data_IF_632139117232
#
_entry.id   IF_632139117232
#
_cell.length_a   1.000
_cell.length_b   1.000
_cell.length_c   1.000
_cell.angle_alpha   90.00
_cell.angle_beta   90.00
_cell.angle_gamma   90.00
#
_symmetry.space_group_name_H-M   'P 1'
#
loop_
_entity.id
_entity.type
_entity.pdbx_description
1 polymer ?
#
# COMPACT_ATOMS: atom_id res chain seq x y z
N UNK A 1 23.27 -4.73 -15.10
CA UNK A 1 23.62 -3.21 -14.34
C UNK A 1 21.95 -2.43 -14.59
N UNK A 2 21.72 -1.95 -15.65
CA UNK A 2 20.54 -1.35 -15.56
C UNK A 2 19.20 -2.03 -14.84
N UNK A 3 19.16 -3.19 -15.39
CA UNK A 3 18.13 -4.03 -14.61
C UNK A 3 17.77 -4.08 -13.03
N UNK A 4 19.17 -4.30 -12.34
CA UNK A 4 19.34 -4.29 -10.96
C UNK A 4 19.07 -3.24 -10.80
N UNK A 5 19.28 -2.09 -10.99
CA UNK A 5 19.08 -0.63 -10.70
C UNK A 5 17.47 -0.41 -10.63
N UNK A 6 16.85 -0.55 -11.43
CA UNK A 6 15.41 -0.50 -11.77
C UNK A 6 14.67 -1.37 -10.67
N UNK A 7 15.15 -2.79 -10.89
CA UNK A 7 14.21 -3.43 -9.59
C UNK A 7 14.67 -2.76 -7.99
N UNK A 8 15.81 -2.60 -7.94
CA UNK A 8 15.79 -1.86 -6.77
C UNK A 8 15.46 -0.72 -6.22
N UNK A 9 14.95 0.33 -7.55
CA UNK A 9 14.24 1.72 -7.79
C UNK A 9 12.45 0.68 -7.39
N UNK A 10 12.07 -0.17 -8.34
CA UNK A 10 10.50 -0.15 -7.76
C UNK A 10 10.29 -0.69 -6.64
N UNK A 11 11.53 -1.53 -5.62
CA UNK A 11 11.70 -2.21 -4.08
C UNK A 11 11.24 -1.05 -3.31
N UNK A 12 12.02 0.01 -3.53
CA UNK A 12 12.26 1.11 -2.81
C UNK A 12 10.98 2.04 -2.83
N UNK A 13 10.40 2.23 -3.62
CA UNK A 13 8.66 2.81 -4.31
C UNK A 13 7.95 2.69 -4.07
N UNK A 14 8.07 0.95 -3.78
CA UNK A 14 6.48 -0.15 -3.16
C UNK A 14 6.99 0.31 -1.62
N UNK A 15 8.01 0.17 -0.81
CA UNK A 15 8.35 0.24 0.42
C UNK A 15 7.87 0.46 1.22
N UNK A 16 6.93 1.90 1.10
CA UNK A 16 6.46 2.64 2.31
C UNK A 16 5.30 1.88 2.61
N UNK A 17 4.47 2.17 1.10
CA UNK A 17 2.82 1.44 1.30
C UNK A 17 3.08 -0.23 2.38
N UNK A 18 3.73 -0.94 1.56
CA UNK A 18 4.04 -1.97 1.97
C UNK A 18 4.38 -2.50 3.36
N UNK A 19 4.85 -0.97 4.00
CA UNK A 19 5.76 -1.07 5.18
C UNK A 19 4.29 -0.43 5.81
N UNK A 20 3.93 0.22 5.91
CA UNK A 20 3.53 1.02 6.67
C UNK A 20 1.66 0.21 7.11
N UNK A 21 1.38 -0.38 6.17
CA UNK A 21 -0.05 -1.15 6.28
C UNK A 21 0.20 -2.32 7.91
N UNK A 22 1.35 -2.98 7.56
CA UNK A 22 1.63 -3.92 8.51
C UNK A 22 2.15 -3.25 10.34
N UNK A 23 2.82 -1.70 10.41
CA UNK A 23 3.32 -1.72 11.17
C UNK A 23 1.70 -0.46 12.09
N UNK A 24 1.30 -0.04 11.18
CA UNK A 24 -0.58 0.43 11.67
C UNK A 24 -1.44 -0.77 12.03
N UNK A 25 -1.08 -1.63 11.74
CA UNK A 25 -2.27 -3.06 11.78
C UNK A 25 -1.85 -3.85 13.26
N UNK A 26 -0.11 -4.03 13.80
CA UNK A 26 0.48 -4.32 14.26
C UNK A 26 0.82 -5.58 13.81
N UNK A 27 1.13 -6.17 12.65
CA UNK A 27 1.96 -7.26 11.95
C UNK A 27 3.19 -7.07 11.39
N UNK A 28 3.31 -8.08 11.31
CA UNK A 28 5.09 -8.29 11.39
C UNK A 28 5.21 -7.50 9.51
N UNK A 29 5.79 -6.58 9.69
CA UNK A 29 6.21 -6.08 8.52
C UNK A 29 7.46 -6.53 7.63
N UNK A 30 8.39 -7.50 8.20
CA UNK A 30 9.24 -8.56 7.17
C UNK A 30 8.45 -9.75 6.90
N UNK A 31 7.35 -10.12 7.48
CA UNK A 31 6.26 -10.97 6.81
C UNK A 31 5.73 -10.44 5.91
N UNK A 32 4.89 -9.25 5.56
CA UNK A 32 4.54 -8.66 4.58
C UNK A 32 5.32 -8.23 3.65
N UNK A 33 6.65 -7.58 3.82
CA UNK A 33 7.45 -7.75 2.16
C UNK A 33 7.64 -9.59 2.19
N UNK A 34 8.14 -9.99 2.89
CA UNK A 34 8.35 -11.68 2.32
C UNK A 34 7.84 -12.22 1.63
N UNK A 35 6.34 -12.09 1.71
CA UNK A 35 4.99 -12.59 1.41
C UNK A 35 4.43 -11.55 -0.13
N UNK A 36 4.76 -10.37 0.12
CA UNK A 36 4.70 -9.26 -1.29
C UNK A 36 5.32 -9.72 -2.47
N UNK A 37 6.87 -10.01 -1.70
CA UNK A 37 7.82 -10.43 -3.20
C UNK A 37 7.08 -11.80 -3.92
N UNK A 38 7.03 -12.70 -2.75
CA UNK A 38 6.82 -14.11 -3.10
C UNK A 38 5.01 -14.58 -4.20
N UNK A 39 4.43 -13.21 -3.57
CA UNK A 39 2.96 -12.91 -4.12
C UNK A 39 3.35 -12.13 -5.79
N UNK A 40 4.29 -11.70 -6.09
CA UNK A 40 4.70 -11.09 -6.85
C UNK A 40 5.32 -12.13 -7.85
N UNK A 41 6.00 -12.72 -7.58
CA UNK A 41 6.47 -14.09 -8.28
C UNK A 41 5.65 -14.55 -9.05
N UNK A 42 4.46 -15.04 -8.23
CA UNK A 42 3.21 -15.69 -8.41
C UNK A 42 2.52 -15.36 -9.36
N UNK A 43 1.92 -14.16 -9.13
CA UNK A 43 1.47 -13.10 -10.25
C UNK A 43 2.08 -13.04 -11.15
N UNK A 44 3.31 -13.01 -11.60
CA UNK A 44 4.37 -13.14 -12.50
C UNK A 44 4.22 -14.31 -13.96
N UNK A 45 4.39 -14.97 -12.56
CA UNK A 45 4.55 -16.76 -12.96
C UNK A 45 2.99 -16.43 -13.97
N UNK A 46 1.55 -16.66 -12.96
CA UNK A 46 0.29 -16.79 -13.42
C UNK A 46 -0.09 -15.96 -14.87
N UNK A 47 0.30 -14.83 -15.04
CA UNK A 47 0.41 -14.15 -16.01
C UNK A 47 1.47 -13.71 -17.08
N UNK A 48 2.15 -14.79 -17.09
CA UNK A 48 3.26 -15.74 -17.90
C UNK A 48 4.14 -13.98 -18.36
N UNK A 49 4.36 -13.22 -17.02
CA UNK A 49 5.59 -11.82 -17.13
C UNK A 49 3.96 -10.76 -18.22
N UNK A 50 2.99 -10.75 -18.68
CA UNK A 50 2.86 -9.75 -19.85
C UNK A 50 2.57 -8.60 -18.89
N UNK A 51 2.20 -8.83 -17.35
CA UNK A 51 1.37 -7.32 -16.65
C UNK A 51 2.74 -7.12 -15.74
N UNK A 52 3.05 -6.20 -15.69
CA UNK A 52 4.31 -5.80 -14.87
C UNK A 52 4.19 -5.11 -13.63
N UNK A 53 3.21 -5.56 -12.50
CA UNK A 53 2.74 -5.30 -11.28
C UNK A 53 3.23 -6.02 -10.07
N UNK A 54 3.46 -4.70 -9.32
CA UNK A 54 3.94 -5.56 -7.78
C UNK A 54 2.74 -5.56 -7.10
N UNK A 55 2.75 -6.51 -6.16
CA UNK A 55 1.86 -7.06 -5.25
C UNK A 55 2.16 -6.25 -3.62
N UNK A 56 1.12 -4.83 -3.28
CA UNK A 56 1.89 -4.41 -1.75
C UNK A 56 0.48 -4.51 -1.20
N UNK A 57 0.50 -3.96 0.26
CA UNK A 57 -0.26 -3.93 0.98
C UNK A 57 -1.18 -2.80 0.68
N UNK A 58 -2.40 -3.40 0.86
CA UNK A 58 -4.07 -2.88 0.68
C UNK A 58 -4.44 -1.94 1.87
N UNK A 59 -4.26 -0.49 1.42
CA UNK A 59 -4.57 0.43 2.68
C UNK A 59 -6.26 0.14 3.04
N UNK A 60 -6.74 -0.32 1.98
CA UNK A 60 -8.40 -1.06 2.02
C UNK A 60 -8.91 -1.94 3.32
N UNK A 61 -7.65 -2.56 3.66
CA UNK A 61 -8.06 -3.47 4.68
C UNK A 61 -7.90 -2.86 6.01
N UNK A 62 -6.75 -1.52 6.54
CA UNK A 62 -6.78 -1.00 7.37
C UNK A 62 -7.69 -0.70 8.63
N UNK A 63 -8.98 -0.14 8.07
CA UNK A 63 -9.90 -0.02 9.44
C UNK A 63 -10.86 -1.26 9.70
N UNK A 64 -11.17 -2.23 8.53
CA UNK A 64 -11.10 -3.63 8.54
C UNK A 64 -10.29 -4.31 9.95
N UNK A 65 -8.84 -4.60 9.54
CA UNK A 65 -7.96 -4.99 11.02
C UNK A 65 -8.04 -4.44 12.08
N UNK A 66 -8.35 -2.86 12.16
CA UNK A 66 -8.77 -2.69 13.66
C UNK A 66 -9.46 -2.81 13.92
N UNK A 67 -10.71 -3.01 13.25
CA UNK A 67 -12.20 -2.99 14.43
C UNK A 67 -12.23 -4.36 14.48
N UNK A 68 -11.44 -5.65 13.84
CA UNK A 68 -11.49 -6.67 14.28
C UNK A 68 -10.94 -6.89 15.44
N UNK A 69 -9.29 -6.22 15.22
CA UNK A 69 -8.49 -6.35 16.35
C UNK A 69 -9.21 -5.71 17.90
N UNK A 70 -10.05 -4.70 17.49
CA UNK A 70 -10.71 -3.92 18.94
C UNK A 70 -11.94 -5.42 19.26
N UNK A 71 -12.54 -5.90 18.35
CA UNK A 71 -13.80 -6.58 18.62
C UNK A 71 -13.46 -7.86 19.05
N UNK A 72 -12.19 -8.82 18.95
CA UNK A 72 -11.29 -9.79 19.71
C UNK A 72 -10.31 -9.69 20.75
N UNK A 73 -10.35 -8.17 21.29
CA UNK A 73 -9.41 -8.13 22.54
C UNK A 73 -7.63 -7.97 22.14
N UNK A 74 -7.28 -7.61 20.82
CA UNK A 74 -6.53 -7.15 20.67
C UNK A 74 -5.72 -8.38 19.67
N UNK A 75 -6.26 -9.33 19.41
CA UNK A 75 -6.30 -11.16 19.15
C UNK A 75 -6.46 -10.80 17.23
N UNK A 76 -4.89 -10.53 16.51
CA UNK A 76 -4.90 -10.83 15.00
C UNK A 76 -4.84 -11.61 14.37
N UNK A 77 -4.93 -12.62 14.93
CA UNK A 77 -5.44 -14.17 14.27
C UNK A 77 -6.75 -14.41 13.78
N UNK A 78 -7.99 -13.25 14.28
CA UNK A 78 -8.97 -13.41 13.22
C UNK A 78 -9.00 -12.36 12.14
N UNK A 79 -8.20 -11.18 12.37
CA UNK A 79 -8.02 -10.79 11.00
C UNK A 79 -6.86 -10.87 10.14
N UNK A 80 -6.15 -11.96 10.67
CA UNK A 80 -5.75 -13.22 9.71
C UNK A 80 -6.22 -13.90 8.55
N UNK A 81 -7.03 -14.57 9.60
CA UNK A 81 -8.17 -15.60 8.79
C UNK A 81 -8.74 -14.96 8.13
N UNK A 82 -9.89 -13.97 8.12
CA UNK A 82 -10.41 -13.01 7.51
C UNK A 82 -9.70 -12.88 5.97
N UNK A 83 -8.61 -12.62 5.78
CA UNK A 83 -7.57 -12.14 5.02
C UNK A 83 -7.21 -13.46 4.24
N UNK A 84 -7.39 -14.66 4.87
CA UNK A 84 -7.21 -15.78 3.58
C UNK A 84 -8.49 -16.24 3.33
N UNK A 85 -9.60 -15.90 4.21
CA UNK A 85 -10.96 -16.32 3.26
C UNK A 85 -11.39 -15.05 2.16
N UNK A 86 -10.74 -13.84 2.36
CA UNK A 86 -10.44 -12.70 1.25
C UNK A 86 -9.74 -13.26 0.03
N UNK A 87 -8.82 -13.77 0.21
CA UNK A 87 -8.03 -14.15 -0.85
C UNK A 87 -8.57 -15.24 -1.69
N UNK A 88 -9.28 -16.36 -0.79
CA UNK A 88 -9.88 -17.32 -1.52
C UNK A 88 -11.27 -17.02 -2.38
N UNK A 89 -12.04 -15.84 -1.90
CA UNK A 89 -12.95 -15.22 -2.42
C UNK A 89 -12.19 -14.76 -3.63
N UNK A 90 -11.08 -13.90 -4.02
CA UNK A 90 -10.93 -13.45 -5.25
C UNK A 90 -10.40 -14.47 -6.05
N UNK A 91 -10.24 -15.71 -5.75
CA UNK A 91 -9.69 -16.89 -6.62
C UNK A 91 -10.89 -16.99 -7.35
N UNK A 92 -12.45 -17.23 -6.14
CA UNK A 92 -13.45 -17.70 -7.13
C UNK A 92 -13.97 -16.69 -7.39
N UNK A 93 -14.16 -15.36 -7.30
CA UNK A 93 -14.39 -14.63 -8.61
C UNK A 93 -13.69 -14.59 -9.84
N UNK A 94 -11.98 -14.62 -9.57
CA UNK A 94 -11.45 -14.83 -10.89
C UNK A 94 -11.94 -15.94 -11.65
N UNK A 95 -12.81 -16.98 -11.56
CA UNK A 95 -12.97 -17.88 -12.06
C UNK A 95 -14.46 -17.80 -12.78
N UNK A 96 -15.72 -17.05 -11.93
CA UNK A 96 -16.59 -15.99 -12.22
C UNK A 96 -16.39 -15.33 -13.20
N UNK A 97 -15.34 -14.30 -13.34
CA UNK A 97 -14.92 -13.36 -14.46
C UNK A 97 -14.36 -14.15 -15.64
N UNK A 98 -13.95 -14.87 -15.30
CA UNK A 98 -13.57 -15.75 -16.24
C UNK A 98 -14.93 -16.07 -17.38
N UNK A 99 -15.82 -16.75 -16.73
CA UNK A 99 -16.97 -17.41 -17.38
C UNK A 99 -18.04 -16.23 -17.66
N UNK A 100 -18.01 -15.40 -16.85
CA UNK A 100 -19.03 -14.19 -17.59
C UNK A 100 -18.50 -13.31 -18.59
N UNK A 101 -17.29 -13.14 -18.82
CA UNK A 101 -16.43 -12.47 -19.71
C UNK A 101 -16.17 -10.70 -19.24
N UNK A 102 -14.87 -10.44 -19.39
CA UNK A 102 -14.28 -9.15 -18.70
C UNK A 102 -15.43 -7.62 -18.92
N UNK A 103 -15.92 -7.86 -20.24
CA UNK A 103 -16.55 -6.67 -20.47
C UNK A 103 -17.85 -6.45 -19.87
N UNK A 104 -18.67 -7.28 -19.61
CA UNK A 104 -19.88 -7.41 -18.64
C UNK A 104 -19.49 -6.62 -17.20
N UNK A 105 -18.35 -7.27 -16.85
CA UNK A 105 -17.49 -6.76 -15.57
C UNK A 105 -17.62 -5.13 -15.32
N UNK A 106 -16.98 -4.88 -16.23
CA UNK A 106 -16.64 -3.17 -16.68
C UNK A 106 -17.53 -2.66 -16.86
N UNK A 107 -19.34 -2.89 -17.23
CA UNK A 107 -20.10 -2.47 -17.30
C UNK A 107 -21.07 -1.95 -15.94
N UNK A 108 -20.50 -3.07 -15.23
CA UNK A 108 -20.94 -3.27 -13.66
C UNK A 108 -20.01 -1.74 -12.97
N UNK A 109 -19.00 -2.13 -13.22
CA UNK A 109 -17.88 -1.11 -12.71
C UNK A 109 -17.33 -0.45 -13.33
N UNK A 110 -18.12 0.83 -13.68
CA UNK A 110 -17.71 1.91 -15.09
C UNK A 110 -16.37 2.49 -13.90
N UNK A 111 -15.69 3.32 -14.91
CA UNK A 111 -14.68 3.99 -14.23
C UNK A 111 -15.03 4.82 -12.94
N UNK A 112 -16.04 5.19 -13.29
CA UNK A 112 -16.77 6.67 -12.07
C UNK A 112 -17.05 6.07 -10.84
N UNK A 113 -17.57 4.69 -11.28
CA UNK A 113 -17.89 3.68 -9.61
C UNK A 113 -16.31 3.89 -9.16
N UNK A 114 -15.47 2.67 -10.00
CA UNK A 114 -14.46 2.61 -9.50
C UNK A 114 -13.37 3.46 -8.77
N UNK A 115 -13.37 4.64 -9.51
CA UNK A 115 -12.62 6.05 -9.48
C UNK A 115 -13.49 6.33 -7.83
N UNK A 116 -14.31 6.67 -8.01
CA UNK A 116 -14.94 7.20 -6.32
C UNK A 116 -14.55 6.32 -5.43
N UNK A 117 -14.52 4.84 -5.55
CA UNK A 117 -14.38 3.56 -4.45
C UNK A 117 -12.78 4.33 -3.83
N UNK A 118 -11.97 4.26 -5.49
CA UNK A 118 -10.59 4.54 -4.98
C UNK A 118 -10.85 5.94 -3.94
N UNK A 119 -11.33 6.80 -4.46
CA UNK A 119 -11.12 8.14 -3.55
C UNK A 119 -11.49 7.82 -2.30
N UNK A 120 -12.98 7.34 -2.13
CA UNK A 120 -13.37 6.78 -0.78
C UNK A 120 -12.25 6.54 0.23
N UNK A 121 -11.73 5.16 -0.04
CA UNK A 121 -10.64 4.60 0.51
C UNK A 121 -9.63 5.19 1.01
N UNK A 122 -9.07 6.55 -0.19
CA UNK A 122 -8.17 7.73 0.32
C UNK A 122 -8.84 8.35 1.44
N UNK A 123 -9.81 8.89 1.79
CA UNK A 123 -10.33 9.67 2.67
C UNK A 123 -10.57 9.38 4.02
N UNK A 124 -11.19 7.77 3.81
CA UNK A 124 -10.71 6.75 5.14
C UNK A 124 -9.69 6.51 6.05
N UNK A 125 -8.85 7.19 5.37
CA UNK A 125 -7.56 7.29 5.84
C UNK A 125 -6.67 8.39 6.50
N UNK A 126 -7.72 9.76 5.85
CA UNK A 126 -7.38 10.76 6.50
C UNK A 126 -7.00 10.84 8.12
N UNK A 127 -8.30 10.48 8.87
CA UNK A 127 -8.26 10.88 10.49
C UNK A 127 -7.29 9.67 10.75
N UNK A 128 -6.51 8.61 10.36
CA UNK A 128 -5.33 8.35 10.99
C UNK A 128 -3.96 8.95 10.27
N UNK A 129 -4.05 9.60 9.56
CA UNK A 129 -2.80 10.19 8.76
C UNK A 129 -2.81 11.40 9.63
N UNK A 130 -3.92 12.27 10.19
CA UNK A 130 -3.56 13.81 10.80
C UNK A 130 -4.25 13.41 12.33
N UNK A 131 -4.16 12.05 12.66
CA UNK A 131 -3.42 11.69 14.18
C UNK A 131 -2.15 11.31 14.48
N UNK A 132 -1.22 10.86 13.11
CA UNK A 132 -0.25 10.79 13.27
C UNK A 132 0.67 11.91 13.01
N UNK A 133 0.29 12.94 12.10
CA UNK A 133 0.97 14.07 11.96
C UNK A 133 0.16 14.90 13.21
N UNK A 134 -0.45 15.00 13.89
CA UNK A 134 -0.65 15.74 15.27
C UNK A 134 0.75 15.70 16.63
N UNK A 135 1.02 14.41 16.60
CA UNK A 135 2.01 14.30 17.34
C UNK A 135 3.30 14.85 17.11
N UNK A 136 3.71 15.48 15.60
CA UNK A 136 4.85 15.96 15.45
C UNK A 136 4.45 16.81 14.13
N UNK A 137 3.51 17.86 14.53
CA UNK A 137 3.03 18.87 13.11
C UNK A 137 3.95 19.35 12.60
N UNK A 138 5.30 19.72 13.06
CA UNK A 138 6.25 20.48 12.27
C UNK A 138 6.82 20.10 11.25
N UNK A 139 7.36 18.10 11.90
CA UNK A 139 7.78 17.64 11.19
C UNK A 139 7.04 16.77 10.05
N UNK A 140 5.89 16.41 10.41
CA UNK A 140 4.63 15.93 9.12
C UNK A 140 4.78 17.03 8.27
N UNK A 141 4.49 18.44 8.31
CA UNK A 141 4.19 19.61 7.48
C UNK A 141 5.61 19.39 6.58
N UNK A 142 6.85 19.62 7.04
CA UNK A 142 8.02 20.13 6.57
C UNK A 142 8.51 18.46 5.59
N UNK A 143 7.93 17.39 6.22
CA UNK A 143 7.83 16.29 5.07
C UNK A 143 6.86 15.99 4.10
N UNK A 144 5.64 16.31 4.41
CA UNK A 144 5.03 16.85 3.65
C UNK A 144 5.42 17.32 2.18
N UNK A 145 5.66 18.70 2.49
CA UNK A 145 6.09 20.02 1.75
C UNK A 145 6.93 19.71 1.14
N UNK A 146 8.37 18.70 1.51
CA UNK A 146 9.51 17.76 0.59
C UNK A 146 8.67 17.03 0.06
N UNK A 147 7.55 16.04 0.24
CA UNK A 147 7.16 14.73 -0.87
C UNK A 147 6.89 15.70 -1.90
N UNK A 148 5.67 16.59 -1.57
CA UNK A 148 4.95 17.03 -2.72
C UNK A 148 5.91 18.49 -3.58
N UNK A 149 6.69 18.80 -3.21
CA UNK A 149 8.16 19.63 -4.14
C UNK A 149 8.44 18.22 -4.78
N UNK A 150 9.32 17.44 -4.17
CA UNK A 150 10.02 16.56 -5.23
C UNK A 150 9.03 15.96 -6.43
N UNK A 151 7.22 15.48 -5.67
CA UNK A 151 6.55 14.78 -6.81
C UNK A 151 6.22 15.72 -7.84
N UNK A 152 6.16 17.03 -7.52
CA UNK A 152 5.66 18.38 -8.88
C UNK A 152 7.08 18.72 -9.51
N UNK A 153 8.32 18.79 -8.99
CA UNK A 153 9.41 19.73 -9.68
C UNK A 153 10.57 17.92 -9.85
N UNK A 154 10.29 17.35 -9.03
CA UNK A 154 11.08 16.11 -9.73
C UNK A 154 11.38 15.21 -11.31
N UNK A 155 12.30 15.09 -11.47
CA UNK A 155 12.25 14.58 -12.97
C UNK A 155 12.83 13.30 -12.87
N UNK A 156 12.46 12.36 -13.76
CA UNK A 156 12.97 10.86 -13.67
C UNK A 156 13.02 10.12 -12.19
N UNK A 157 14.07 9.42 -12.18
CA UNK A 157 14.43 8.86 -11.26
C UNK A 157 13.80 9.40 -9.50
N UNK A 158 14.32 10.72 -9.61
CA UNK A 158 13.88 11.65 -8.10
C UNK A 158 12.44 11.57 -7.77
N UNK A 159 11.71 11.86 -8.78
CA UNK A 159 9.87 11.70 -8.80
C UNK A 159 9.15 10.13 -8.06
N UNK A 160 9.85 9.01 -8.91
CA UNK A 160 9.44 8.39 -8.07
C UNK A 160 9.81 7.48 -7.05
N UNK A 161 11.20 8.21 -6.30
CA UNK A 161 11.66 8.15 -4.96
C UNK A 161 11.21 9.03 -3.80
N UNK A 162 10.73 10.36 -4.53
CA UNK A 162 9.87 11.56 -4.00
C UNK A 162 9.59 10.96 -2.29
N UNK A 163 8.73 10.08 -1.97
CA UNK A 163 8.36 9.77 -1.28
C UNK A 163 9.55 9.33 -0.27
N UNK A 164 10.18 8.38 -0.17
CA UNK A 164 11.19 7.32 0.16
C UNK A 164 12.18 8.92 0.86
N UNK A 165 12.49 9.78 0.13
CA UNK A 165 13.40 10.90 0.25
C UNK A 165 12.92 11.77 1.54
N UNK A 166 11.84 12.07 1.00
CA UNK A 166 10.78 13.02 1.79
C UNK A 166 10.64 12.30 3.33
N UNK A 167 10.57 10.81 3.48
CA UNK A 167 10.67 9.92 4.52
C UNK A 167 12.14 9.60 5.77
N UNK A 168 13.10 9.55 4.58
CA UNK A 168 14.65 9.73 5.02
C UNK A 168 14.89 11.39 5.16
N UNK A 169 14.49 12.51 4.94
CA UNK A 169 14.71 13.99 5.46
C UNK A 169 13.77 13.87 6.70
N UNK A 170 12.98 13.60 6.96
CA UNK A 170 11.55 13.60 8.10
C UNK A 170 12.41 12.88 9.30
N UNK A 171 12.94 11.87 8.74
CA UNK A 171 13.36 11.08 9.77
C UNK A 171 14.58 11.60 10.65
N UNK A 172 15.46 11.74 9.83
CA UNK A 172 16.87 12.82 9.65
C UNK A 172 16.57 14.26 10.69
N UNK A 173 15.48 15.03 10.49
CA UNK A 173 15.05 15.89 11.05
C UNK A 173 14.37 15.48 12.79
N UNK A 174 13.66 14.46 12.52
CA UNK A 174 13.46 13.64 14.05
C UNK A 174 14.43 13.53 14.81
N UNK A 175 15.25 13.17 14.43
CA UNK A 175 16.36 12.38 15.16
C UNK A 175 17.58 13.86 15.46
N UNK A 176 17.20 14.53 14.60
CA UNK A 176 17.94 15.88 15.26
C UNK A 176 17.31 17.00 16.66
N UNK A 177 15.95 16.91 15.98
CA UNK A 177 15.25 17.45 17.01
C UNK A 177 15.00 16.82 18.22
N UNK A 178 15.57 15.69 18.26
CA UNK A 178 15.70 14.53 19.78
C UNK A 178 14.30 13.90 19.94
N UNK A 179 13.26 13.76 18.85
CA UNK A 179 11.82 12.98 18.61
C UNK A 179 12.20 11.69 17.73
#
# INVERSE_FOLDING_TARGET
>A
MKKTVLSIQHLLAMFGATVLVPILTGFNPSVAIFCAGIGTLIFHFCTEGKVPVFLGSSFAFIPLILSVKEAFNGDLAYAQGGIMVAGLIYVILSFVIKMVGVDKIKRYFPPQVTGAMIAVIGLNLLPTAFDMASNNIMIAMITLAIALIINNFGKGFIKQLGILIAVIIGYILSLVLGV
#
